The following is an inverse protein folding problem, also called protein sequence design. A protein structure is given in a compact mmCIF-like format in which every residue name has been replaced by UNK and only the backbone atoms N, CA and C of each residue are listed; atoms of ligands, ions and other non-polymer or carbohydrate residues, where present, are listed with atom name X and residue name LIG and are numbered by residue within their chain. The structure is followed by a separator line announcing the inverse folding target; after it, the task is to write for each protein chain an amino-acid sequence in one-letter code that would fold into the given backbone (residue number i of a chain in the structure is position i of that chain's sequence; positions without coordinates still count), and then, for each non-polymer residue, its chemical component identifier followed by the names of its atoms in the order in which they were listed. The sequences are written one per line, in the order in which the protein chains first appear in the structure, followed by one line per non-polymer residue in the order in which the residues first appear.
data_IF_756812840464
#
_entry.id   IF_756812840464
#
_cell.length_a   1.000
_cell.length_b   1.000
_cell.length_c   1.000
_cell.angle_alpha   90.00
_cell.angle_beta   90.00
_cell.angle_gamma   90.00
#
_symmetry.space_group_name_H-M   'P 1'
#
loop_
_entity.id
_entity.type
_entity.pdbx_description
1 polymer ?
#
# COMPACT_ATOMS: atom_id res chain seq x y z
N UNK A 1 -36.17 -12.69 -30.34
CA UNK A 1 -34.73 -13.52 -28.87
C UNK A 1 -35.79 -13.72 -28.11
N UNK A 2 -35.63 -15.30 -27.23
CA UNK A 2 -36.64 -15.47 -26.19
C UNK A 2 -35.96 -15.06 -24.77
N UNK A 3 -36.95 -14.44 -24.17
CA UNK A 3 -36.80 -13.21 -23.08
C UNK A 3 -35.62 -14.28 -22.40
N UNK A 4 -35.98 -15.60 -21.66
CA UNK A 4 -35.15 -16.57 -21.01
C UNK A 4 -33.58 -16.21 -21.33
N UNK A 5 -33.02 -15.99 -22.49
CA UNK A 5 -31.70 -16.28 -22.96
C UNK A 5 -30.66 -14.75 -22.60
N UNK A 6 -31.86 -13.78 -22.64
CA UNK A 6 -31.65 -12.65 -22.45
C UNK A 6 -32.02 -12.31 -20.46
N UNK A 7 -32.13 -13.00 -20.21
CA UNK A 7 -32.41 -12.60 -18.59
C UNK A 7 -31.02 -13.80 -18.15
N UNK A 8 -30.70 -14.58 -18.52
CA UNK A 8 -29.36 -15.27 -18.06
C UNK A 8 -28.49 -14.82 -18.67
N UNK A 9 -28.22 -14.10 -19.74
CA UNK A 9 -27.04 -13.08 -20.18
C UNK A 9 -26.93 -12.20 -19.23
N UNK A 10 -27.88 -11.21 -18.87
CA UNK A 10 -27.73 -10.23 -18.11
C UNK A 10 -27.34 -10.81 -16.49
N UNK A 11 -28.08 -11.46 -15.61
CA UNK A 11 -27.35 -12.42 -14.63
C UNK A 11 -25.94 -12.82 -14.79
N UNK A 12 -25.19 -13.40 -15.87
CA UNK A 12 -24.21 -13.58 -16.35
C UNK A 12 -23.41 -12.34 -16.24
N UNK A 13 -23.69 -11.18 -16.47
CA UNK A 13 -22.88 -10.43 -16.90
C UNK A 13 -22.73 -9.83 -15.59
N UNK A 14 -23.96 -9.52 -14.55
CA UNK A 14 -23.80 -9.02 -13.27
C UNK A 14 -22.61 -9.77 -12.88
N UNK A 15 -23.38 -10.90 -12.62
CA UNK A 15 -22.36 -12.16 -11.65
C UNK A 15 -20.91 -11.73 -12.03
N UNK A 16 -20.49 -11.60 -13.22
CA UNK A 16 -19.16 -11.17 -13.93
C UNK A 16 -18.65 -9.92 -13.39
N UNK A 17 -19.19 -9.08 -13.70
CA UNK A 17 -19.23 -7.43 -12.62
C UNK A 17 -19.02 -7.73 -11.17
N UNK A 18 -19.58 -8.38 -10.34
CA UNK A 18 -19.50 -8.42 -8.93
C UNK A 18 -17.91 -8.79 -8.79
N UNK A 19 -18.34 -10.07 -9.67
CA UNK A 19 -16.81 -10.37 -9.23
C UNK A 19 -15.80 -9.63 -9.35
N UNK A 20 -15.52 -9.20 -10.33
CA UNK A 20 -14.41 -8.07 -11.07
C UNK A 20 -14.42 -7.16 -10.05
N UNK A 21 -15.41 -6.65 -9.86
CA UNK A 21 -15.53 -5.51 -7.65
C UNK A 21 -15.12 -6.14 -7.46
N UNK A 22 -15.27 -7.30 -6.83
CA UNK A 22 -14.97 -8.22 -5.13
C UNK A 22 -13.76 -8.56 -5.67
N UNK A 23 -12.86 -8.76 -6.32
CA UNK A 23 -11.19 -9.04 -6.72
C UNK A 23 -10.44 -7.67 -6.72
N UNK A 24 -11.16 -6.86 -7.08
CA UNK A 24 -9.91 -5.26 -7.14
C UNK A 24 -10.44 -4.97 -5.86
N UNK A 25 -11.25 -4.87 -5.05
CA UNK A 25 -11.57 -4.82 -3.93
C UNK A 25 -10.28 -5.27 -2.60
N UNK A 26 -10.26 -6.95 -2.81
CA UNK A 26 -9.34 -7.17 -2.21
C UNK A 26 -7.95 -7.14 -2.56
N UNK A 27 -7.17 -6.63 -3.94
CA UNK A 27 -6.54 -6.17 -4.48
C UNK A 27 -5.91 -4.60 -3.93
N UNK A 28 -6.58 -4.09 -3.62
CA UNK A 28 -6.21 -3.29 -3.53
C UNK A 28 -6.24 -2.89 -1.68
N UNK A 29 -6.98 -3.76 -0.63
CA UNK A 29 -6.96 -4.09 0.18
C UNK A 29 -5.50 -4.71 0.78
N UNK A 30 -4.87 -5.37 -0.02
CA UNK A 30 -3.59 -6.42 -0.27
C UNK A 30 -2.34 -5.72 -0.69
N UNK A 31 -2.28 -4.45 -1.08
CA UNK A 31 -1.50 -3.87 -1.58
C UNK A 31 -0.86 -2.97 -0.64
N UNK A 32 0.75 -3.18 -0.76
CA UNK A 32 1.20 -2.89 0.31
C UNK A 32 2.50 -1.40 -0.07
N UNK A 33 2.08 -0.43 0.58
CA UNK A 33 2.45 0.56 -0.32
C UNK A 33 3.90 1.28 0.62
N UNK A 34 5.17 1.12 0.33
CA UNK A 34 6.80 1.48 0.32
C UNK A 34 7.17 2.78 0.95
N UNK A 35 7.12 3.54 2.06
CA UNK A 35 7.11 4.40 1.88
C UNK A 35 8.78 4.57 2.67
N UNK A 36 9.54 5.81 2.02
CA UNK A 36 11.14 5.57 2.23
C UNK A 36 11.04 7.38 3.39
N UNK A 37 11.79 6.93 4.45
CA UNK A 37 12.05 7.62 5.55
C UNK A 37 13.22 8.28 5.50
N UNK A 38 14.01 9.38 4.86
CA UNK A 38 14.84 9.96 4.85
C UNK A 38 15.49 10.44 6.44
N UNK A 39 16.54 10.31 6.78
CA UNK A 39 16.96 11.08 8.20
C UNK A 39 18.24 11.39 8.73
N UNK A 40 19.02 10.75 9.13
CA UNK A 40 20.59 11.43 9.14
C UNK A 40 21.44 9.95 9.52
N UNK A 41 22.51 10.29 10.23
CA UNK A 41 23.66 9.23 10.50
C UNK A 41 22.88 8.04 11.18
N UNK A 42 23.21 6.89 11.16
CA UNK A 42 22.56 5.45 11.56
C UNK A 42 22.80 5.50 13.08
N UNK A 43 23.79 6.48 13.60
CA UNK A 43 24.15 6.62 15.11
C UNK A 43 23.65 7.74 15.77
N UNK A 44 22.74 8.11 14.64
CA UNK A 44 21.83 9.60 15.17
C UNK A 44 20.63 9.28 16.02
N UNK A 45 19.63 10.39 16.50
CA UNK A 45 18.34 10.00 17.50
C UNK A 45 17.84 9.48 16.24
N UNK A 46 17.35 10.50 14.96
CA UNK A 46 16.30 10.20 13.85
C UNK A 46 16.54 9.03 13.45
N UNK A 47 17.44 8.19 12.79
CA UNK A 47 17.64 6.83 12.40
C UNK A 47 17.16 6.45 13.30
N UNK A 48 17.53 5.87 14.70
CA UNK A 48 16.73 5.41 15.80
C UNK A 48 15.69 5.48 15.92
N UNK A 49 14.53 6.70 15.78
CA UNK A 49 13.33 6.78 15.93
C UNK A 49 12.78 6.26 14.46
N UNK A 50 13.41 6.69 13.56
CA UNK A 50 12.90 5.56 12.25
C UNK A 50 12.65 4.73 12.40
N UNK A 51 13.53 3.45 12.99
CA UNK A 51 13.59 2.35 13.21
C UNK A 51 12.51 2.21 14.06
N UNK A 52 12.13 2.58 15.32
CA UNK A 52 11.39 2.23 16.06
C UNK A 52 10.10 2.69 15.34
N UNK A 53 9.61 3.35 14.26
CA UNK A 53 8.67 3.79 14.04
C UNK A 53 8.19 2.86 12.70
N UNK A 54 9.30 2.17 11.68
CA UNK A 54 9.25 1.28 11.23
C UNK A 54 8.78 0.12 12.13
N UNK A 55 8.89 -0.19 13.10
CA UNK A 55 8.49 -1.48 13.89
C UNK A 55 7.01 -1.33 14.22
N UNK A 56 6.68 -0.27 14.81
CA UNK A 56 5.53 0.35 15.21
C UNK A 56 4.65 0.23 14.49
N UNK A 57 4.68 1.18 12.63
CA UNK A 57 3.55 0.66 11.61
C UNK A 57 3.67 -0.57 11.33
N UNK A 58 4.59 -0.98 11.09
CA UNK A 58 4.81 -2.86 10.39
C UNK A 58 3.58 -3.38 11.07
N UNK A 59 3.59 -3.17 12.35
CA UNK A 59 2.73 -4.07 13.60
C UNK A 59 1.63 -3.53 13.49
N UNK A 60 0.61 -2.46 12.90
CA UNK A 60 -0.34 -1.98 13.09
C UNK A 60 -1.51 -1.56 11.90
N UNK A 61 -0.38 -1.53 10.96
CA UNK A 61 -0.66 -1.13 9.58
C UNK A 61 0.49 -2.06 8.76
N UNK A 62 -0.74 -3.12 8.39
CA UNK A 62 0.64 -4.42 7.61
C UNK A 62 1.10 -3.91 6.35
N UNK A 63 0.15 -2.80 6.01
CA UNK A 63 -0.25 -2.38 4.69
C UNK A 63 0.91 -1.38 3.87
N UNK A 64 2.04 -0.88 5.13
CA UNK A 64 2.37 0.51 5.32
C UNK A 64 3.78 0.04 5.20
N UNK A 65 5.11 -0.54 4.51
CA UNK A 65 5.99 -0.84 5.03
C UNK A 65 7.32 0.63 5.12
N UNK A 66 7.74 0.51 5.86
CA UNK A 66 8.79 2.29 6.15
C UNK A 66 10.14 1.74 5.76
N UNK A 67 10.83 1.93 4.59
CA UNK A 67 12.22 2.29 4.66
C UNK A 67 13.24 3.23 5.09
N UNK A 68 13.73 3.23 6.26
CA UNK A 68 14.15 4.03 6.83
C UNK A 68 16.03 4.13 6.34
N UNK A 69 16.10 5.55 5.66
CA UNK A 69 17.42 5.61 4.66
C UNK A 69 18.30 6.63 5.66
N UNK A 70 19.51 5.97 5.35
CA UNK A 70 20.55 7.01 5.82
C UNK A 70 20.94 8.21 5.18
N UNK A 71 21.11 9.49 5.66
CA UNK A 71 21.44 10.46 4.98
C UNK A 71 22.57 11.17 5.30
N UNK A 72 23.33 12.47 4.64
CA UNK A 72 24.02 13.33 5.44
C UNK A 72 23.06 14.33 6.20
N UNK A 73 21.96 14.00 6.13
CA UNK A 73 20.98 15.04 7.14
C UNK A 73 19.62 15.61 6.14
N UNK A 74 19.41 17.21 6.53
CA UNK A 74 17.96 17.69 6.08
C UNK A 74 18.03 18.05 4.66
N UNK A 75 19.27 18.41 4.46
CA UNK A 75 19.52 18.67 3.32
C UNK A 75 19.55 17.96 1.60
N UNK A 76 20.67 16.81 2.18
CA UNK A 76 19.65 15.47 1.06
C UNK A 76 18.53 15.00 1.33
N UNK A 77 17.94 14.89 2.63
CA UNK A 77 16.82 14.65 2.85
C UNK A 77 16.04 15.59 1.58
N UNK A 78 15.87 16.61 1.77
CA UNK A 78 14.89 17.57 1.00
C UNK A 78 15.35 17.42 -0.82
N UNK A 79 16.24 16.66 -0.71
CA UNK A 79 16.85 16.10 -2.63
C UNK A 79 16.44 14.69 -3.11
N UNK A 80 15.72 14.51 -2.07
CA UNK A 80 15.16 12.90 -1.96
C UNK A 80 13.33 13.18 -2.16
N UNK A 81 12.45 14.29 -1.78
CA UNK A 81 11.44 14.55 -2.55
C UNK A 81 11.07 14.50 -3.77
#
# INVERSE_FOLDING_TARGET
MNRGHLTFALLFVSLLTAGGFAVSLVREHRQVHVLKLATASPSGEYYRFGQALAKVVARHYPQIQIEVVATEGSSQNLALI
#
